data_IF_875862985812
#
_entry.id   IF_875862985812
#
_cell.length_a   1.000
_cell.length_b   1.000
_cell.length_c   1.000
_cell.angle_alpha   90.00
_cell.angle_beta   90.00
_cell.angle_gamma   90.00
#
_symmetry.space_group_name_H-M   'P 1'
#
loop_
_entity.id
_entity.type
_entity.pdbx_description
1 polymer ?
#
# COMPACT_ATOMS: atom_id res chain seq x y z
N UNK A 1 16.88 0.45 -11.18
CA UNK A 1 17.37 1.17 -10.11
C UNK A 1 16.68 1.78 -8.91
N UNK A 2 16.82 2.66 -7.83
CA UNK A 2 15.74 1.98 -6.54
C UNK A 2 16.29 1.11 -5.37
N UNK A 3 16.90 0.09 -5.99
CA UNK A 3 17.16 -0.84 -4.64
C UNK A 3 18.01 -0.08 -3.60
N UNK A 4 17.34 -0.22 -2.40
CA UNK A 4 17.94 0.15 -1.22
C UNK A 4 17.54 1.74 -0.74
N UNK A 5 16.56 2.49 -1.58
CA UNK A 5 15.63 3.46 -1.51
C UNK A 5 14.28 3.61 -1.02
N UNK A 6 14.03 4.57 -0.30
CA UNK A 6 12.57 4.84 -0.02
C UNK A 6 11.92 5.68 -0.79
N UNK A 7 11.12 4.86 -1.38
CA UNK A 7 10.24 5.44 -2.77
C UNK A 7 8.39 5.78 -2.23
N UNK A 8 8.30 6.99 -2.68
CA UNK A 8 6.68 7.35 -2.41
C UNK A 8 5.97 7.44 -3.21
N UNK A 9 5.24 6.79 -3.16
CA UNK A 9 3.96 7.04 -4.69
C UNK A 9 3.01 8.14 -4.23
N UNK A 10 2.35 8.58 -4.95
CA UNK A 10 1.25 9.12 -4.77
C UNK A 10 0.45 9.05 -6.26
N UNK A 11 -0.88 8.23 -5.47
CA UNK A 11 -1.91 7.40 -6.87
C UNK A 11 -3.19 8.34 -6.33
N UNK A 12 -4.33 7.28 -6.91
CA UNK A 12 -5.45 7.14 -6.80
C UNK A 12 -6.02 5.56 -5.86
N UNK A 13 -7.04 5.59 -4.70
CA UNK A 13 -7.42 4.24 -4.13
C UNK A 13 -7.60 3.10 -4.82
N UNK A 14 -8.17 3.14 -5.82
CA UNK A 14 -8.44 2.09 -7.04
C UNK A 14 -6.62 1.54 -7.66
N UNK A 15 -6.28 1.89 -7.69
CA UNK A 15 -4.42 1.99 -8.65
C UNK A 15 -3.92 1.47 -7.30
N UNK A 16 -3.86 1.93 -5.89
CA UNK A 16 -3.54 1.39 -4.78
C UNK A 16 -3.34 0.02 -4.34
N UNK A 17 -5.21 0.15 -4.27
CA UNK A 17 -5.58 -1.32 -4.42
C UNK A 17 -5.33 -2.08 -4.71
N UNK A 18 -5.21 -2.32 -6.07
CA UNK A 18 -4.59 -3.10 -7.05
C UNK A 18 -2.71 -3.31 -7.05
N UNK A 19 -2.57 -2.45 -6.67
CA UNK A 19 -0.89 -2.79 -6.28
C UNK A 19 -0.66 -3.72 -4.80
N UNK A 20 -1.30 -3.63 -3.79
CA UNK A 20 -0.90 -3.59 -2.97
C UNK A 20 -1.29 -5.38 -3.07
N UNK A 21 -2.68 -5.73 -3.50
CA UNK A 21 -3.25 -6.88 -4.08
C UNK A 21 -2.57 -8.12 -4.82
N UNK A 22 -1.60 -6.84 -5.88
CA UNK A 22 -0.58 -8.13 -5.92
C UNK A 22 -0.13 -9.09 -5.79
N UNK A 23 0.58 -8.21 -4.03
CA UNK A 23 1.38 -8.90 -3.22
C UNK A 23 0.30 -9.68 -2.34
N UNK A 24 -0.37 -9.09 -1.80
CA UNK A 24 -1.58 -10.07 -0.64
C UNK A 24 -2.89 -9.37 -1.04
N UNK A 25 -3.58 -10.94 -1.40
CA UNK A 25 -4.77 -10.74 -1.91
C UNK A 25 -5.91 -10.12 -0.73
N UNK A 26 -5.33 -9.66 0.16
CA UNK A 26 -6.79 -9.19 1.05
C UNK A 26 -7.06 -7.56 0.60
N UNK A 27 -6.15 -7.10 -0.38
CA UNK A 27 -6.35 -6.28 -0.41
C UNK A 27 -6.95 -5.69 -1.47
N UNK A 28 -8.43 -6.23 -1.23
CA UNK A 28 -9.60 -6.64 -2.53
C UNK A 28 -10.49 -4.87 -2.38
N UNK A 29 -11.52 -5.30 -3.54
CA UNK A 29 -12.47 -4.37 -3.53
C UNK A 29 -13.30 -4.07 -2.11
N UNK A 30 -13.40 -4.58 -1.33
CA UNK A 30 -13.86 -4.47 0.11
C UNK A 30 -12.75 -3.49 0.90
N UNK A 31 -11.21 -3.51 1.19
CA UNK A 31 -10.26 -2.79 1.53
C UNK A 31 -10.36 -1.54 0.73
N UNK A 32 -10.80 -1.33 -0.42
CA UNK A 32 -10.70 0.17 -1.57
C UNK A 32 -11.83 0.73 -0.71
N UNK A 33 -13.43 -0.22 -0.93
CA UNK A 33 -14.31 0.88 -0.22
C UNK A 33 -14.43 1.10 1.36
N UNK A 34 -13.30 0.68 2.20
CA UNK A 34 -12.91 1.23 3.50
C UNK A 34 -12.07 2.46 3.35
N UNK A 35 -11.23 2.68 2.29
CA UNK A 35 -9.95 3.39 2.11
C UNK A 35 -10.34 4.93 2.78
N UNK A 36 -9.78 5.27 3.95
CA UNK A 36 -9.96 7.20 3.95
C UNK A 36 -9.00 7.87 2.97
N UNK A 37 -9.54 9.12 2.79
CA UNK A 37 -8.84 10.09 2.10
C UNK A 37 -7.95 11.95 2.89
N UNK A 38 -7.52 11.62 2.39
CA UNK A 38 -5.73 10.73 2.42
C UNK A 38 -5.90 9.43 2.64
N UNK A 39 -5.11 8.23 2.51
CA UNK A 39 -4.90 6.99 3.13
C UNK A 39 -3.17 6.72 3.18
N UNK A 40 -2.41 6.10 3.83
CA UNK A 40 -1.20 6.34 3.67
C UNK A 40 -0.88 4.63 4.31
N UNK A 41 -0.17 4.07 3.13
CA UNK A 41 0.19 2.73 3.97
C UNK A 41 2.23 2.92 3.37
N UNK A 42 2.47 2.06 4.24
CA UNK A 42 4.07 1.85 4.12
C UNK A 42 3.83 0.06 3.99
N UNK A 43 4.88 0.20 2.54
CA UNK A 43 4.77 -1.60 2.35
C UNK A 43 6.45 -1.46 2.70
N UNK A 44 6.90 -2.72 3.28
CA UNK A 44 8.14 -3.22 3.43
C UNK A 44 8.80 -4.54 2.81
N UNK A 45 9.96 -4.67 1.92
CA UNK A 45 10.05 -5.64 1.23
C UNK A 45 10.96 -6.22 1.78
N UNK A 46 11.47 -7.34 1.54
CA UNK A 46 12.78 -8.24 1.35
C UNK A 46 13.11 -9.15 0.01
N UNK A 47 13.44 -8.13 -0.80
CA UNK A 47 14.05 -7.90 -2.31
C UNK A 47 12.53 -8.38 -3.03
N UNK A 48 11.83 -8.92 -3.41
CA UNK A 48 10.50 -9.08 -4.15
C UNK A 48 9.42 -9.50 -3.16
N UNK A 49 9.59 -10.05 -1.88
CA UNK A 49 8.83 -10.46 -1.17
C UNK A 49 8.12 -9.37 -0.30
N UNK A 50 6.38 -9.09 0.06
CA UNK A 50 6.27 -8.10 0.43
C UNK A 50 5.96 -8.97 2.29
N UNK A 51 6.98 -8.23 3.30
CA UNK A 51 7.22 -8.43 4.42
C UNK A 51 6.27 -7.80 5.80
N UNK A 52 6.11 -6.11 5.51
CA UNK A 52 4.70 -5.93 5.93
C UNK A 52 3.95 -4.87 5.46
N UNK A 53 2.51 -4.69 5.90
CA UNK A 53 2.15 -3.53 5.63
C UNK A 53 1.29 -3.18 6.45
N UNK A 54 1.91 -1.06 6.93
CA UNK A 54 1.61 -0.78 8.30
C UNK A 54 0.34 0.33 7.45
N UNK A 55 -0.23 0.88 8.13
CA UNK A 55 -1.44 1.97 8.01
C UNK A 55 -0.86 2.96 8.82
N UNK A 56 0.13 4.38 7.94
CA UNK A 56 0.29 5.32 8.56
C UNK A 56 -0.58 6.55 8.70
N UNK A 57 -1.80 6.38 8.18
CA UNK A 57 -3.03 7.44 8.51
C UNK A 57 -3.43 7.42 9.81
N UNK A 58 -4.05 8.31 10.27
CA UNK A 58 -5.08 8.48 11.47
C UNK A 58 -5.62 9.44 11.29
N UNK A 59 -6.94 8.88 11.74
CA UNK A 59 -8.27 10.06 11.29
C UNK A 59 -8.15 11.41 13.05
N UNK A 60 -7.71 12.27 12.84
CA UNK A 60 -7.53 12.72 14.38
C UNK A 60 -9.06 12.89 13.93
#
# INVERSE_FOLDING_TARGET
TYRGQKVVLGTHGAVMTLMMGYYDSKYDLNFLLQTSKPDIYRMEFNGQELVEVKRLWEIS
#
